data_IF_255933579026
#
_entry.id   IF_255933579026
#
_cell.length_a   1.000
_cell.length_b   1.000
_cell.length_c   1.000
_cell.angle_alpha   90.00
_cell.angle_beta   90.00
_cell.angle_gamma   90.00
#
_symmetry.space_group_name_H-M   'P 1'
#
loop_
_entity.id
_entity.type
_entity.pdbx_description
1 polymer ?
#
# COMPACT_ATOMS: atom_id res chain seq x y z
N UNK A 1 -18.90 39.02 -34.72
CA UNK A 1 -18.44 38.77 -32.76
C UNK A 1 -17.30 39.77 -33.32
N UNK A 2 -17.51 41.05 -31.92
CA UNK A 2 -16.87 42.11 -31.91
C UNK A 2 -16.08 41.60 -30.93
N UNK A 3 -14.79 42.20 -30.56
CA UNK A 3 -13.87 42.56 -29.68
C UNK A 3 -13.93 42.25 -28.25
N UNK A 4 -14.99 43.36 -28.00
CA UNK A 4 -16.29 43.48 -26.80
C UNK A 4 -17.04 42.24 -26.48
N UNK A 5 -17.49 41.66 -27.36
CA UNK A 5 -18.28 40.14 -26.72
C UNK A 5 -17.22 39.04 -26.45
N UNK A 6 -15.88 39.04 -27.08
CA UNK A 6 -14.89 38.17 -26.78
C UNK A 6 -14.25 38.45 -25.29
N UNK A 7 -14.10 39.50 -25.38
CA UNK A 7 -13.91 40.00 -23.53
C UNK A 7 -15.02 39.60 -22.70
N UNK A 8 -16.20 39.98 -23.17
CA UNK A 8 -17.16 39.65 -22.18
C UNK A 8 -17.44 37.81 -21.70
N UNK A 9 -17.51 37.56 -22.77
CA UNK A 9 -17.19 35.50 -22.65
C UNK A 9 -15.82 35.55 -22.31
N UNK A 10 -15.13 35.51 -22.03
CA UNK A 10 -14.05 35.49 -21.25
C UNK A 10 -13.79 35.77 -19.75
N UNK A 11 -14.81 36.51 -19.69
CA UNK A 11 -14.65 37.31 -18.34
C UNK A 11 -15.82 36.43 -17.26
N UNK A 12 -17.10 35.74 -18.35
CA UNK A 12 -17.75 35.13 -17.69
C UNK A 12 -17.17 33.85 -17.70
N UNK A 13 -16.79 33.22 -18.33
CA UNK A 13 -15.71 31.77 -18.49
C UNK A 13 -14.84 31.85 -17.02
N UNK A 14 -14.07 32.79 -16.36
CA UNK A 14 -13.37 33.10 -15.63
C UNK A 14 -14.03 32.74 -14.50
N UNK A 15 -15.67 33.75 -14.18
CA UNK A 15 -16.04 33.43 -12.75
C UNK A 15 -16.36 32.44 -12.44
N UNK A 16 -17.15 31.54 -13.60
CA UNK A 16 -17.51 29.97 -13.80
C UNK A 16 -15.88 29.73 -13.30
N UNK A 17 -15.35 29.29 -13.87
CA UNK A 17 -13.74 28.68 -13.15
C UNK A 17 -13.59 29.01 -11.69
N UNK A 18 -13.45 30.69 -10.99
CA UNK A 18 -13.54 30.66 -9.89
C UNK A 18 -14.74 30.26 -9.39
N UNK A 19 -16.07 29.97 -9.76
CA UNK A 19 -17.10 29.50 -8.95
C UNK A 19 -16.92 28.06 -8.90
N UNK A 20 -16.72 26.74 -9.71
CA UNK A 20 -15.79 25.86 -9.98
C UNK A 20 -14.44 25.27 -9.02
N UNK A 21 -13.77 26.19 -8.72
CA UNK A 21 -12.24 26.39 -8.22
C UNK A 21 -12.53 26.49 -6.19
N UNK A 22 -13.80 27.35 -6.49
CA UNK A 22 -14.41 27.79 -5.00
C UNK A 22 -15.24 26.09 -4.62
N UNK A 23 -16.06 25.82 -5.41
CA UNK A 23 -16.85 24.74 -4.89
C UNK A 23 -15.84 23.18 -4.72
N UNK A 24 -14.57 23.24 -5.15
CA UNK A 24 -13.88 22.62 -4.92
C UNK A 24 -12.15 23.58 -4.26
N UNK A 25 -11.92 23.12 -2.89
CA UNK A 25 -11.58 23.94 -2.64
C UNK A 25 -10.06 24.02 -3.03
N UNK A 26 -8.95 24.61 -3.41
CA UNK A 26 -7.54 24.79 -3.66
C UNK A 26 -6.58 24.59 -2.47
N UNK A 27 -6.68 22.94 -1.79
CA UNK A 27 -6.54 22.29 -0.74
C UNK A 27 -7.51 22.66 0.32
N UNK A 28 -8.04 21.32 0.03
CA UNK A 28 -8.00 20.48 1.31
C UNK A 28 -6.65 19.87 2.06
N UNK A 29 -6.80 19.88 2.99
CA UNK A 29 -5.36 19.28 3.87
C UNK A 29 -5.48 17.69 3.10
N UNK A 30 -4.52 17.86 2.11
CA UNK A 30 -4.33 16.24 2.03
C UNK A 30 -2.87 16.07 3.13
N UNK A 31 -2.79 15.78 4.59
CA UNK A 31 -1.85 15.86 4.72
C UNK A 31 -0.59 14.73 3.96
N UNK A 32 0.57 15.76 4.22
CA UNK A 32 1.50 15.07 3.00
C UNK A 32 2.24 14.00 3.84
N UNK A 33 2.10 12.90 3.50
CA UNK A 33 2.51 11.15 3.51
C UNK A 33 1.59 10.24 4.57
N UNK A 34 0.86 10.02 3.65
CA UNK A 34 0.92 8.50 3.63
C UNK A 34 0.77 7.91 2.01
N UNK A 35 1.24 8.84 1.15
CA UNK A 35 1.29 8.77 -0.13
C UNK A 35 2.56 7.88 -1.10
N UNK A 36 3.70 8.01 -0.04
CA UNK A 36 5.02 7.40 -0.87
C UNK A 36 4.83 6.23 -0.83
N UNK A 37 4.24 5.59 0.53
CA UNK A 37 4.80 3.88 0.89
C UNK A 37 3.09 3.30 -0.03
N UNK A 38 2.31 3.96 -0.31
CA UNK A 38 0.90 3.48 -1.17
C UNK A 38 1.55 3.91 -2.72
N UNK A 39 2.20 5.08 -2.93
CA UNK A 39 2.39 4.53 -4.66
C UNK A 39 3.81 4.01 -4.87
N UNK A 40 4.74 3.68 -4.21
CA UNK A 40 5.66 2.80 -4.16
C UNK A 40 5.52 1.04 -4.46
N UNK A 41 3.71 0.82 -3.21
CA UNK A 41 3.67 -0.55 -3.39
C UNK A 41 2.58 -0.77 -4.55
N UNK A 42 1.86 0.22 -5.15
CA UNK A 42 0.94 0.13 -6.29
C UNK A 42 1.51 0.27 -7.37
N UNK A 43 2.79 0.88 -7.54
CA UNK A 43 3.89 0.48 -8.38
C UNK A 43 4.57 -0.67 -8.48
N UNK A 44 4.83 -1.70 -7.47
CA UNK A 44 5.23 -2.94 -7.61
C UNK A 44 4.25 -3.66 -7.86
N UNK A 45 2.89 -3.67 -7.87
CA UNK A 45 1.55 -4.37 -8.02
C UNK A 45 1.71 -3.87 -9.50
N UNK A 46 1.73 -2.94 -10.04
CA UNK A 46 1.88 -2.85 -11.48
C UNK A 46 2.93 -3.51 -12.39
N UNK A 47 3.77 -3.60 -11.73
CA UNK A 47 5.37 -3.38 -12.41
C UNK A 47 5.78 -5.03 -12.12
N UNK A 48 5.09 -5.67 -11.42
CA UNK A 48 5.50 -7.30 -10.80
C UNK A 48 5.21 -8.05 -11.80
N UNK A 49 6.27 -9.27 -11.93
CA UNK A 49 6.72 -9.97 -13.24
C UNK A 49 5.73 -11.34 -12.85
N UNK A 50 5.68 -11.80 -11.79
CA UNK A 50 4.96 -12.58 -11.08
C UNK A 50 4.73 -12.53 -9.26
N UNK A 51 4.02 -13.74 -9.07
CA UNK A 51 3.45 -13.49 -7.58
C UNK A 51 4.67 -13.36 -6.61
N UNK A 52 5.66 -14.31 -6.66
CA UNK A 52 6.74 -14.09 -5.57
C UNK A 52 7.64 -12.38 -5.97
N UNK A 53 8.21 -12.31 -6.85
CA UNK A 53 8.28 -10.70 -7.39
C UNK A 53 7.55 -9.69 -6.77
N UNK A 54 6.21 -10.12 -6.27
CA UNK A 54 5.65 -8.90 -5.89
C UNK A 54 5.63 -8.90 -4.47
N UNK A 55 5.45 -10.00 -3.66
CA UNK A 55 5.72 -10.15 -2.97
C UNK A 55 7.28 -9.61 -2.06
N UNK A 56 8.38 -10.16 -2.87
CA UNK A 56 10.08 -9.59 -2.25
C UNK A 56 9.38 -8.33 -2.09
N UNK A 57 9.66 -7.33 -3.40
CA UNK A 57 9.43 -6.00 -3.31
C UNK A 57 8.71 -4.81 -2.79
N UNK A 58 7.62 -5.70 -2.31
CA UNK A 58 6.58 -5.13 -1.22
C UNK A 58 6.77 -5.00 -0.07
N UNK A 59 7.73 -6.33 0.24
CA UNK A 59 8.10 -6.56 1.71
C UNK A 59 9.39 -5.51 1.54
N UNK A 60 9.96 -5.70 0.44
CA UNK A 60 11.78 -4.25 0.14
C UNK A 60 10.84 -3.56 0.46
N UNK A 61 9.90 -2.24 0.40
CA UNK A 61 9.69 -1.02 -0.03
C UNK A 61 9.11 -0.84 1.46
N UNK A 62 8.16 -1.54 2.60
CA UNK A 62 7.66 -1.57 3.53
C UNK A 62 9.15 -1.87 5.12
N UNK A 63 9.78 -2.37 4.75
CA UNK A 63 11.59 -2.64 5.12
C UNK A 63 12.32 -1.32 5.04
N UNK A 64 12.12 -0.91 3.97
CA UNK A 64 12.89 0.61 3.70
C UNK A 64 12.71 1.94 4.60
N UNK A 65 10.92 1.92 4.34
CA UNK A 65 10.12 3.41 4.98
C UNK A 65 10.04 3.31 6.60
N UNK A 66 9.94 1.67 6.91
CA UNK A 66 9.89 1.38 8.74
C UNK A 66 11.28 1.79 9.17
N UNK A 67 12.27 1.27 8.33
CA UNK A 67 13.89 1.07 8.92
C UNK A 67 14.18 0.10 9.69
N UNK A 68 13.05 -1.15 9.19
CA UNK A 68 13.03 -2.47 10.09
C UNK A 68 14.27 -3.32 9.19
N UNK A 69 15.03 -3.95 10.02
CA UNK A 69 15.45 -4.99 9.44
C UNK A 69 15.17 -6.31 9.03
N UNK A 70 13.89 -6.82 9.17
CA UNK A 70 13.46 -8.15 9.66
C UNK A 70 11.98 -7.76 9.23
N UNK A 71 11.13 -9.00 8.55
CA UNK A 71 9.68 -8.84 8.39
C UNK A 71 9.31 -9.83 7.29
N UNK A 72 8.30 -10.08 7.78
CA UNK A 72 7.08 -11.02 7.01
C UNK A 72 6.15 -10.27 5.86
N UNK A 73 6.24 -10.98 5.00
CA UNK A 73 4.38 -10.33 3.81
C UNK A 73 4.21 -11.43 3.67
N UNK A 74 2.85 -11.69 3.98
CA UNK A 74 1.87 -12.54 3.17
C UNK A 74 0.51 -12.30 3.39
N UNK A 75 -0.37 -13.61 2.99
CA UNK A 75 -1.67 -13.31 2.93
C UNK A 75 -2.59 -14.12 3.75
N UNK A 76 -3.66 -14.44 3.96
CA UNK A 76 -4.50 -15.70 4.49
C UNK A 76 -5.18 -16.45 3.11
N UNK A 77 -4.75 -17.60 3.23
CA UNK A 77 -5.88 -18.48 2.29
C UNK A 77 -7.25 -18.55 2.71
N UNK A 78 -7.79 -19.32 1.73
CA UNK A 78 -8.74 -19.60 2.24
C UNK A 78 -9.52 -20.36 3.67
N UNK A 79 -8.22 -21.66 3.32
CA UNK A 79 -8.57 -22.45 4.60
C UNK A 79 -8.03 -21.29 6.25
N UNK A 80 -7.76 -20.51 5.87
CA UNK A 80 -7.29 -19.44 7.02
C UNK A 80 -5.86 -19.90 7.42
N UNK A 81 -4.99 -20.65 6.73
CA UNK A 81 -3.95 -20.51 6.86
C UNK A 81 -2.72 -19.60 6.40
N UNK A 82 -1.82 -18.41 7.14
CA UNK A 82 -1.17 -17.99 7.07
C UNK A 82 -0.13 -18.26 5.83
N UNK A 83 -0.41 -17.86 4.75
CA UNK A 83 0.93 -18.24 3.40
C UNK A 83 1.73 -17.27 3.46
N UNK A 84 3.14 -16.81 3.64
CA UNK A 84 4.62 -16.80 3.59
C UNK A 84 5.41 -16.63 2.49
N UNK A 85 4.87 -16.05 1.00
CA UNK A 85 5.49 -16.14 -0.08
C UNK A 85 7.28 -15.90 0.01
N UNK A 86 7.53 -15.09 0.40
CA UNK A 86 9.06 -14.23 0.74
C UNK A 86 8.86 -13.85 2.20
N UNK A 87 10.31 -13.64 2.79
CA UNK A 87 10.53 -13.55 3.67
C UNK A 87 11.92 -12.38 3.79
N UNK A 88 12.27 -11.49 4.49
CA UNK A 88 13.58 -10.70 4.27
C UNK A 88 14.77 -11.80 4.17
N UNK A 89 15.61 -11.58 3.48
CA UNK A 89 16.90 -12.54 2.78
C UNK A 89 17.64 -13.03 4.61
N UNK A 90 17.77 -11.43 5.63
CA UNK A 90 17.87 -12.70 6.86
C UNK A 90 17.47 -13.22 7.76
N UNK A 91 15.92 -13.54 7.40
CA UNK A 91 15.11 -14.54 8.22
C UNK A 91 14.94 -15.81 7.17
N UNK A 92 15.43 -15.73 6.23
CA UNK A 92 15.31 -16.82 5.17
C UNK A 92 16.50 -17.53 5.38
N UNK A 93 17.99 -16.85 6.29
CA UNK A 93 19.13 -17.89 6.68
C UNK A 93 18.91 -18.61 8.04
N UNK A 94 18.07 -18.56 9.05
CA UNK A 94 17.19 -18.63 9.93
C UNK A 94 16.60 -19.79 10.02
N UNK A 95 15.69 -20.13 8.69
CA UNK A 95 14.61 -20.94 8.35
C UNK A 95 15.04 -22.39 7.19
N UNK A 96 16.48 -22.38 6.32
CA UNK A 96 16.53 -23.33 6.21
C UNK A 96 16.11 -24.01 4.96
N UNK A 97 15.23 -23.52 4.61
CA UNK A 97 14.14 -24.13 3.09
C UNK A 97 13.88 -23.56 2.40
N UNK A 98 14.78 -23.31 0.96
CA UNK A 98 14.47 -22.33 -0.29
C UNK A 98 13.28 -23.17 -1.09
N UNK A 99 12.77 -22.32 -1.59
CA UNK A 99 11.76 -22.40 -2.98
C UNK A 99 10.84 -22.85 -2.45
N UNK A 100 10.19 -22.93 -1.27
CA UNK A 100 8.91 -23.49 -0.90
C UNK A 100 8.40 -22.16 0.19
N UNK A 101 6.53 -21.72 -0.34
CA UNK A 101 6.15 -20.49 0.91
C UNK A 101 5.98 -21.22 2.10
N UNK A 102 6.04 -20.47 3.21
CA UNK A 102 6.23 -20.97 4.53
C UNK A 102 4.58 -20.78 4.97
N UNK A 103 4.19 -22.09 4.97
CA UNK A 103 2.59 -21.70 5.40
C UNK A 103 2.29 -22.07 7.14
N UNK A 104 1.43 -21.40 7.86
CA UNK A 104 1.36 -21.49 9.04
C UNK A 104 -0.17 -21.77 9.37
N UNK A 105 -0.60 -23.34 9.45
CA UNK A 105 -1.59 -23.03 9.43
C UNK A 105 -2.62 -22.46 10.29
N UNK A 106 -3.78 -22.30 10.36
CA UNK A 106 -4.75 -21.66 11.32
C UNK A 106 -4.71 -22.37 12.79
N UNK A 107 -4.88 -24.01 12.64
CA UNK A 107 -5.19 -24.43 13.75
C UNK A 107 -4.02 -24.40 14.78
N UNK A 108 -2.67 -24.20 14.30
CA UNK A 108 -1.41 -24.55 14.48
C UNK A 108 -0.60 -22.92 15.75
N UNK A 109 -1.73 -22.05 15.43
CA UNK A 109 -1.57 -20.84 15.48
C UNK A 109 -2.10 -20.39 17.35
N UNK A 110 -0.64 -20.27 17.89
CA UNK A 110 -1.05 -20.10 19.65
C UNK A 110 -1.43 -18.88 19.73
N UNK A 111 -1.69 -18.75 21.28
CA UNK A 111 -1.89 -17.37 21.43
C UNK A 111 -1.29 -15.99 22.05
N UNK A 112 0.17 -16.08 21.11
CA UNK A 112 1.27 -14.90 21.04
C UNK A 112 0.13 -13.74 20.33
N UNK A 113 0.78 -12.17 19.92
CA UNK A 113 0.92 -11.69 19.29
C UNK A 113 -0.12 -11.28 18.13
N UNK A 114 1.21 -11.80 17.26
CA UNK A 114 0.83 -11.68 15.78
C UNK A 114 -0.71 -12.96 15.20
N UNK A 115 -0.82 -14.00 16.11
CA UNK A 115 -2.04 -14.63 15.35
C UNK A 115 -3.22 -13.72 16.46
N UNK A 116 -3.21 -13.13 17.48
CA UNK A 116 -3.97 -12.41 18.06
C UNK A 116 -4.73 -11.28 17.10
N UNK A 117 -3.59 -10.54 16.65
CA UNK A 117 -3.57 -9.45 15.62
C UNK A 117 -4.21 -10.01 14.19
N UNK A 118 -4.28 -11.24 13.84
CA UNK A 118 -4.68 -11.61 12.51
C UNK A 118 -5.85 -12.25 12.98
N UNK A 119 -6.54 -12.78 13.81
CA UNK A 119 -7.93 -13.27 14.21
C UNK A 119 -8.59 -11.66 14.69
N UNK A 120 -8.19 -10.88 15.41
CA UNK A 120 -9.02 -9.45 15.42
C UNK A 120 -9.17 -8.44 14.66
N UNK A 121 -8.10 -8.77 13.30
CA UNK A 121 -7.65 -7.52 12.48
C UNK A 121 -7.50 -6.19 12.69
N UNK A 122 -6.78 -6.15 14.34
CA UNK A 122 -6.57 -5.16 14.84
C UNK A 122 -4.78 -4.61 14.83
N UNK A 123 -4.43 -3.98 14.91
CA UNK A 123 -3.11 -3.28 15.03
C UNK A 123 -3.21 -3.44 16.37
N UNK A 124 -1.64 -3.80 17.61
CA UNK A 124 -1.61 -3.40 18.33
C UNK A 124 0.06 -2.94 18.60
N UNK A 125 -0.22 -1.34 19.56
CA UNK A 125 0.69 -0.39 19.56
C UNK A 125 1.60 -0.83 20.61
#
# INVERSE_FOLDING_TARGET
MTKAQLLEELAAVRARLAELEARHPPGTDRPAAPTELLQKVATVFLTATNDIDLYERVLGVVLDVTGSKLGLFGHIREDGALVVPTMSAQAWSQCQVPGKPLVFPRKEWGDGLWPRALRSGQQFH
#
